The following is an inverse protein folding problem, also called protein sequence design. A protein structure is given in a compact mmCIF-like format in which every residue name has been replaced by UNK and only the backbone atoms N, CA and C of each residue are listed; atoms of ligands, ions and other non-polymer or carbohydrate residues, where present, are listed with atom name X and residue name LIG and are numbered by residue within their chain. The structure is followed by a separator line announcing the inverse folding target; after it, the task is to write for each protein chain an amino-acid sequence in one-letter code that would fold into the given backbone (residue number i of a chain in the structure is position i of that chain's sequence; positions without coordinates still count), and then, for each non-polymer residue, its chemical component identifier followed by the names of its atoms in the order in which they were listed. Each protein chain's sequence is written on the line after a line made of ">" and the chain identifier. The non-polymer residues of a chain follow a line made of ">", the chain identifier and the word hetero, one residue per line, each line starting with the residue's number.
data_IF_855451587412
#
_entry.id   IF_855451587412
#
_cell.length_a   1.000
_cell.length_b   1.000
_cell.length_c   1.000
_cell.angle_alpha   90.00
_cell.angle_beta   90.00
_cell.angle_gamma   90.00
#
_symmetry.space_group_name_H-M   'P 1'
#
loop_
_entity.id
_entity.type
_entity.pdbx_description
1 polymer ?
#
# COMPACT_ATOMS: atom_id res chain seq x y z
N UNK A 1 13.15 3.45 0.76
CA UNK A 1 12.50 4.99 -0.55
C UNK A 1 13.31 3.89 -1.46
N UNK A 2 12.96 3.33 -2.50
CA UNK A 2 13.53 2.93 -3.82
C UNK A 2 12.54 3.94 -4.69
N UNK A 3 13.64 4.33 -5.34
CA UNK A 3 13.45 5.04 -7.00
C UNK A 3 14.02 4.55 -7.97
N UNK A 4 13.44 4.16 -8.92
CA UNK A 4 14.11 3.85 -10.52
C UNK A 4 14.25 5.08 -11.42
N UNK A 5 14.93 4.45 -12.67
CA UNK A 5 15.21 5.59 -13.71
C UNK A 5 14.09 5.68 -14.71
N UNK A 6 13.30 6.45 -14.08
CA UNK A 6 12.16 6.67 -14.96
C UNK A 6 11.16 7.53 -14.18
N UNK A 7 11.35 8.49 -12.78
CA UNK A 7 11.01 9.69 -11.86
C UNK A 7 9.94 8.63 -11.32
N UNK A 8 10.07 7.84 -11.29
CA UNK A 8 9.14 6.32 -10.01
C UNK A 8 9.68 6.31 -8.91
N UNK A 9 8.97 6.77 -7.90
CA UNK A 9 9.64 6.47 -6.12
C UNK A 9 8.49 5.64 -5.36
N UNK A 10 8.81 4.45 -5.09
CA UNK A 10 8.23 4.14 -3.56
C UNK A 10 8.55 4.27 -2.16
N UNK A 11 7.52 4.99 -2.04
CA UNK A 11 8.00 4.86 -0.34
C UNK A 11 6.80 4.05 0.60
N UNK A 12 7.44 3.51 1.34
CA UNK A 12 7.15 2.69 2.53
C UNK A 12 7.35 2.94 3.59
N UNK A 13 6.39 1.99 4.74
CA UNK A 13 6.76 2.05 6.31
C UNK A 13 8.13 1.05 6.53
N UNK A 14 9.02 1.45 7.63
CA UNK A 14 9.94 0.48 7.77
C UNK A 14 9.82 -1.18 8.29
N UNK A 15 8.70 -1.09 9.08
CA UNK A 15 7.72 -2.69 9.12
C UNK A 15 7.24 -3.39 8.21
N UNK A 16 7.04 -2.54 6.88
CA UNK A 16 6.79 -3.60 5.79
C UNK A 16 7.73 -3.65 4.80
N UNK A 17 8.89 -3.28 5.49
CA UNK A 17 10.60 -3.55 4.35
C UNK A 17 10.49 -5.50 4.07
N UNK A 18 9.94 -6.04 5.16
CA UNK A 18 10.41 -7.63 4.83
C UNK A 18 9.18 -7.87 4.30
N UNK A 19 7.77 -7.37 4.24
CA UNK A 19 6.84 -7.66 3.15
C UNK A 19 6.92 -7.02 1.91
N UNK A 20 8.09 -6.75 1.40
CA UNK A 20 7.78 -5.82 0.30
C UNK A 20 8.79 -6.00 -0.62
N UNK A 21 8.78 -6.87 -1.91
CA UNK A 21 10.22 -6.96 -2.49
C UNK A 21 9.48 -6.28 -4.27
N UNK A 22 10.93 -5.90 -4.51
CA UNK A 22 10.77 -4.82 -5.81
C UNK A 22 10.67 -6.36 -6.51
N UNK A 23 10.37 -5.99 -8.50
CA UNK A 23 10.32 -6.89 -9.05
C UNK A 23 11.18 -6.21 -10.21
N UNK A 24 12.07 -6.40 -10.58
CA UNK A 24 13.30 -6.22 -11.72
C UNK A 24 11.86 -6.27 -12.84
N UNK A 25 12.29 -5.82 -13.96
CA UNK A 25 11.60 -4.95 -15.25
C UNK A 25 11.97 -4.27 -16.11
N UNK A 26 12.40 -4.56 -17.47
CA UNK A 26 12.49 -3.69 -18.53
C UNK A 26 11.98 -2.96 -18.91
N UNK A 27 10.10 -3.06 -18.52
CA UNK A 27 9.20 -2.24 -19.08
C UNK A 27 9.50 -0.92 -18.00
N UNK A 28 9.77 0.32 -18.79
CA UNK A 28 9.89 1.40 -18.59
C UNK A 28 8.62 2.48 -17.73
N UNK A 29 7.52 2.22 -18.28
CA UNK A 29 6.44 2.46 -18.17
C UNK A 29 5.88 2.16 -16.72
N UNK A 30 6.77 0.92 -15.66
CA UNK A 30 5.73 0.34 -14.71
C UNK A 30 6.76 -0.16 -13.81
N UNK A 31 6.35 0.24 -12.36
CA UNK A 31 7.53 0.30 -11.53
C UNK A 31 7.11 -1.39 -10.75
N UNK A 32 6.94 -2.46 -10.57
CA UNK A 32 6.58 -3.78 -10.19
C UNK A 32 7.17 -4.05 -8.27
N UNK A 33 6.40 -4.03 -7.71
CA UNK A 33 6.37 -4.75 -6.43
C UNK A 33 5.74 -6.00 -5.67
N UNK A 34 6.03 -6.37 -5.08
CA UNK A 34 5.00 -7.20 -4.57
C UNK A 34 4.69 -7.15 -2.74
N UNK A 35 3.48 -7.18 -2.40
CA UNK A 35 3.29 -7.56 -0.96
C UNK A 35 3.26 -8.88 -0.82
N UNK A 36 3.65 -9.59 0.48
CA UNK A 36 3.64 -10.75 0.96
C UNK A 36 2.18 -10.57 1.24
N UNK A 37 1.91 -12.44 1.22
CA UNK A 37 0.32 -12.37 1.29
C UNK A 37 -0.10 -12.39 2.71
N UNK A 38 0.92 -12.62 3.55
CA UNK A 38 1.30 -12.75 4.90
C UNK A 38 0.44 -11.56 5.94
N UNK A 39 0.30 -10.05 4.57
CA UNK A 39 0.10 -8.60 5.26
C UNK A 39 -1.84 -8.71 5.09
N UNK A 40 -1.89 -9.20 4.01
CA UNK A 40 -3.98 -9.36 4.19
C UNK A 40 -4.30 -10.64 4.12
N UNK A 41 -3.78 -11.54 4.44
CA UNK A 41 -4.13 -12.82 4.51
C UNK A 41 -4.07 -13.95 3.33
N UNK A 42 -4.07 -13.19 2.73
CA UNK A 42 -4.46 -14.24 0.92
C UNK A 42 -3.49 -15.03 1.15
N UNK A 43 -4.25 -16.27 0.18
CA UNK A 43 -3.27 -17.43 -0.78
C UNK A 43 -2.18 -17.06 -1.23
N UNK A 44 -2.38 -15.89 -2.10
CA UNK A 44 -1.01 -15.68 -3.00
C UNK A 44 -0.55 -13.87 -2.56
N UNK A 45 0.47 -13.91 -3.17
CA UNK A 45 1.34 -12.07 -3.06
C UNK A 45 0.28 -11.62 -4.14
N UNK A 46 0.42 -10.26 -3.41
CA UNK A 46 -0.20 -8.90 -3.81
C UNK A 46 0.93 -8.29 -5.32
N UNK A 47 0.22 -8.15 -6.63
CA UNK A 47 1.71 -7.67 -7.41
C UNK A 47 0.91 -6.28 -7.54
N UNK A 48 1.86 -5.34 -7.25
CA UNK A 48 1.35 -4.27 -8.10
C UNK A 48 2.69 -3.35 -8.49
N UNK A 49 1.66 -2.79 -9.59
CA UNK A 49 2.88 -1.87 -10.84
C UNK A 49 2.40 -0.35 -10.83
N UNK A 50 3.31 0.40 -10.33
CA UNK A 50 3.20 1.78 -10.24
C UNK A 50 3.73 2.18 -12.09
N UNK A 51 2.59 3.06 -12.08
CA UNK A 51 2.21 3.01 -13.84
C UNK A 51 2.47 4.61 -13.87
N UNK A 52 3.47 4.79 -15.03
CA UNK A 52 3.64 6.27 -15.33
C UNK A 52 4.03 6.17 -17.48
N UNK A 53 2.52 6.97 -17.64
CA UNK A 53 2.95 6.41 -19.13
C UNK A 53 2.81 7.91 -19.74
N UNK A 54 3.59 8.77 -20.63
CA UNK A 54 4.11 9.69 -20.78
C UNK A 54 3.05 10.47 -22.18
N UNK A 55 2.50 11.53 -21.76
CA UNK A 55 1.28 12.32 -22.36
C UNK A 55 1.41 12.24 -24.18
N UNK A 56 0.73 11.86 -24.86
CA UNK A 56 0.55 11.55 -26.19
C UNK A 56 0.92 12.74 -26.97
N UNK A 57 0.96 14.05 -26.71
CA UNK A 57 1.80 15.21 -27.08
C UNK A 57 3.31 15.83 -26.70
N UNK A 58 4.19 14.33 -26.34
CA UNK A 58 5.59 14.91 -25.95
C UNK A 58 6.11 13.99 -26.42
N UNK A 59 7.69 14.39 -26.33
CA UNK A 59 8.87 13.70 -26.68
C UNK A 59 9.05 12.09 -26.67
N UNK A 60 8.17 12.14 -25.54
CA UNK A 60 8.18 10.54 -24.68
C UNK A 60 7.40 9.78 -24.88
N UNK A 61 5.65 9.73 -25.92
CA UNK A 61 4.94 9.44 -26.11
C UNK A 61 5.67 8.17 -26.98
N UNK A 62 4.62 6.77 -26.07
CA UNK A 62 4.73 5.67 -26.89
C UNK A 62 3.64 5.18 -27.23
N UNK A 63 3.72 4.25 -28.40
CA UNK A 63 2.13 3.74 -28.82
C UNK A 63 2.51 2.21 -27.95
N UNK A 64 3.05 1.46 -27.82
CA UNK A 64 3.59 0.37 -27.13
C UNK A 64 3.54 0.32 -25.62
N UNK A 65 3.55 1.57 -25.39
CA UNK A 65 3.62 1.53 -23.40
C UNK A 65 2.23 0.58 -22.96
N UNK A 66 1.11 0.23 -23.45
CA UNK A 66 0.09 -0.45 -23.13
C UNK A 66 0.47 -2.14 -23.48
N UNK A 67 0.89 -2.15 -24.45
CA UNK A 67 1.29 -3.48 -24.65
C UNK A 67 2.60 -3.92 -24.15
N UNK A 68 3.43 -3.28 -23.73
CA UNK A 68 4.50 -3.47 -22.68
C UNK A 68 4.13 -3.91 -21.36
N UNK A 69 3.19 -3.30 -20.94
CA UNK A 69 2.91 -3.36 -19.54
C UNK A 69 1.83 -4.85 -19.64
N UNK A 70 0.81 -4.50 -20.46
CA UNK A 70 0.00 -5.78 -20.36
C UNK A 70 0.97 -7.08 -20.69
N UNK A 71 2.11 -7.45 -21.43
CA UNK A 71 2.93 -8.57 -21.24
C UNK A 71 3.48 -8.97 -20.07
N UNK A 72 4.00 -7.54 -19.15
CA UNK A 72 4.31 -8.35 -17.92
C UNK A 72 3.12 -8.64 -16.25
N UNK A 73 1.30 -8.20 -17.25
CA UNK A 73 0.83 -7.95 -16.48
C UNK A 73 -0.16 -10.07 -16.82
N UNK A 74 0.05 -10.05 -18.11
CA UNK A 74 -0.05 -11.55 -18.26
C UNK A 74 0.89 -12.39 -17.53
N UNK A 75 1.73 -11.95 -17.38
CA UNK A 75 3.20 -12.78 -17.15
C UNK A 75 2.68 -13.37 -15.34
N UNK A 76 2.43 -12.17 -14.36
CA UNK A 76 2.17 -11.47 -12.97
C UNK A 76 0.20 -12.27 -12.98
N UNK A 77 -0.39 -12.64 -13.68
CA UNK A 77 -1.90 -12.80 -13.70
C UNK A 77 -1.68 -14.72 -13.65
N UNK A 78 -0.85 -15.24 -14.46
CA UNK A 78 -0.25 -16.68 -13.82
C UNK A 78 0.26 -17.02 -12.69
N UNK A 79 0.52 -16.00 -11.56
CA UNK A 79 1.26 -16.27 -10.55
C UNK A 79 0.05 -15.65 -9.56
N UNK A 80 -0.95 -15.01 -9.81
CA UNK A 80 -1.56 -14.26 -8.64
C UNK A 80 -2.47 -13.88 -9.16
N UNK A 81 -4.13 -14.07 -8.46
CA UNK A 81 -5.16 -13.04 -9.00
C UNK A 81 -5.37 -11.96 -8.44
N UNK A 82 -4.62 -11.70 -7.84
CA UNK A 82 -4.19 -9.99 -6.76
C UNK A 82 -3.34 -9.20 -6.99
N UNK A 83 -4.20 -8.51 -8.07
CA UNK A 83 -3.16 -7.43 -9.12
C UNK A 83 -3.57 -5.86 -8.86
N UNK A 84 -2.74 -4.59 -8.77
CA UNK A 84 -3.20 -3.73 -8.94
C UNK A 84 -2.01 -2.95 -10.15
N UNK A 85 -2.62 -2.08 -10.61
CA UNK A 85 -1.97 -1.14 -11.19
C UNK A 85 -2.73 0.48 -11.01
N UNK A 86 -1.51 1.11 -10.68
CA UNK A 86 -1.72 2.88 -9.82
C UNK A 86 -0.87 3.91 -10.49
N UNK A 87 -0.90 5.09 -10.70
CA UNK A 87 -0.81 5.79 -11.47
C UNK A 87 -1.05 7.16 -12.39
N UNK A 88 -0.18 7.36 -13.04
CA UNK A 88 -0.72 8.34 -14.53
C UNK A 88 -0.81 7.58 -15.61
N UNK A 89 -2.02 7.39 -16.01
CA UNK A 89 -1.89 6.88 -17.89
C UNK A 89 -2.01 7.53 -18.48
N UNK A 90 -2.11 8.80 -18.46
CA UNK A 90 -2.61 10.06 -19.37
C UNK A 90 -3.90 9.64 -20.27
N UNK A 91 -4.38 8.93 -19.25
CA UNK A 91 -5.70 8.28 -20.58
C UNK A 91 -6.88 9.25 -19.80
N UNK A 92 -7.94 9.36 -20.88
CA UNK A 92 -9.32 10.34 -20.61
C UNK A 92 -10.25 9.00 -20.96
N UNK A 93 -10.78 8.47 -20.14
CA UNK A 93 -12.07 7.44 -20.61
C UNK A 93 -13.55 8.11 -20.78
N UNK A 94 -13.87 9.07 -20.39
CA UNK A 94 -14.95 9.45 -19.63
C UNK A 94 -15.94 8.56 -19.63
N UNK A 95 -16.76 8.09 -19.63
CA UNK A 95 -17.70 6.88 -19.22
C UNK A 95 -17.61 5.84 -19.55
N UNK A 96 -16.66 5.61 -21.21
CA UNK A 96 -16.86 4.31 -21.50
C UNK A 96 -16.80 3.07 -20.69
N UNK A 97 -17.30 1.48 -20.64
CA UNK A 97 -16.87 0.62 -20.14
C UNK A 97 -15.38 0.22 -20.15
N UNK A 98 -14.94 -0.69 -19.17
CA UNK A 98 -13.69 -1.49 -18.82
C UNK A 98 -14.02 -2.24 -19.03
N UNK A 99 -15.43 -2.96 -19.30
CA UNK A 99 -15.64 -4.80 -19.96
C UNK A 99 -16.34 -4.52 -20.92
N UNK A 100 -16.65 -5.71 -21.15
CA UNK A 100 -17.17 -5.93 -22.38
C UNK A 100 -18.80 -6.60 -21.60
N UNK A 101 -19.89 -5.88 -22.21
CA UNK A 101 -21.59 -5.82 -21.68
C UNK A 101 -21.91 -7.24 -22.77
N UNK A 102 -22.70 -8.35 -22.16
CA UNK A 102 -23.49 -9.41 -22.77
C UNK A 102 -23.27 -9.38 -24.06
N UNK A 103 -24.03 -7.94 -24.62
CA UNK A 103 -24.66 -7.42 -25.77
C UNK A 103 -23.57 -7.52 -27.14
N UNK A 104 -22.49 -6.91 -26.53
CA UNK A 104 -21.32 -6.68 -27.47
C UNK A 104 -20.33 -8.38 -27.86
N UNK A 105 -20.47 -9.27 -27.38
CA UNK A 105 -20.48 -10.26 -27.45
C UNK A 105 -20.75 -11.24 -28.92
N UNK A 106 -19.95 -11.53 -29.63
CA UNK A 106 -20.50 -11.86 -31.28
C UNK A 106 -21.03 -13.40 -30.46
N UNK A 107 -21.46 -14.23 -31.29
CA UNK A 107 -22.25 -15.41 -31.03
C UNK A 107 -21.34 -16.34 -31.73
N UNK A 108 -19.95 -15.76 -32.44
CA UNK A 108 -18.93 -16.71 -32.78
C UNK A 108 -17.94 -16.23 -31.74
N UNK A 109 -17.52 -16.12 -30.90
CA UNK A 109 -16.48 -15.79 -29.89
C UNK A 109 -16.74 -16.78 -28.77
N UNK A 110 -18.65 -17.07 -28.51
CA UNK A 110 -19.13 -18.12 -27.54
C UNK A 110 -18.53 -19.79 -28.11
N UNK A 111 -18.08 -19.73 -29.24
CA UNK A 111 -17.85 -21.43 -29.34
C UNK A 111 -16.11 -21.20 -29.65
N UNK A 112 -15.55 -20.46 -29.43
CA UNK A 112 -14.29 -20.42 -29.03
C UNK A 112 -13.77 -20.38 -27.34
N UNK A 113 -14.84 -20.16 -26.65
CA UNK A 113 -14.63 -20.00 -25.18
C UNK A 113 -15.06 -21.01 -24.17
N UNK A 114 -14.14 -21.90 -24.02
CA UNK A 114 -14.40 -23.00 -23.55
C UNK A 114 -14.60 -23.22 -21.91
N UNK A 115 -14.71 -21.91 -21.66
CA UNK A 115 -14.78 -22.29 -19.48
C UNK A 115 -15.71 -20.81 -19.74
N UNK A 116 -16.63 -21.34 -18.96
CA UNK A 116 -17.79 -20.47 -17.95
C UNK A 116 -17.11 -19.59 -17.43
N UNK A 117 -15.69 -19.33 -17.12
CA UNK A 117 -14.96 -18.74 -16.33
C UNK A 117 -14.64 -17.11 -16.65
N UNK A 118 -14.84 -17.16 -17.94
CA UNK A 118 -14.42 -15.92 -18.70
C UNK A 118 -15.62 -14.67 -18.32
N UNK A 119 -17.14 -15.23 -18.19
CA UNK A 119 -18.47 -14.05 -17.88
C UNK A 119 -18.10 -13.69 -16.24
N UNK A 120 -17.58 -14.41 -15.22
CA UNK A 120 -17.87 -14.67 -13.77
C UNK A 120 -17.18 -13.41 -13.10
N UNK A 121 -16.09 -12.61 -14.05
CA UNK A 121 -15.49 -11.27 -13.60
C UNK A 121 -16.54 -9.84 -13.43
N UNK A 122 -17.27 -9.84 -14.78
CA UNK A 122 -17.93 -8.55 -14.36
C UNK A 122 -18.87 -8.71 -12.94
N UNK A 123 -19.49 -10.06 -12.71
CA UNK A 123 -20.96 -10.28 -11.97
C UNK A 123 -20.21 -10.35 -10.75
N UNK A 124 -18.54 -10.21 -10.48
CA UNK A 124 -17.86 -9.97 -8.95
C UNK A 124 -18.31 -8.26 -8.57
N UNK A 125 -18.77 -7.18 -9.50
CA UNK A 125 -19.39 -5.97 -9.13
C UNK A 125 -20.47 -6.07 -8.84
N UNK A 126 -21.10 -6.97 -8.95
CA UNK A 126 -22.76 -7.08 -8.46
C UNK A 126 -22.54 -7.86 -7.33
N UNK A 127 -21.63 -8.62 -7.28
CA UNK A 127 -21.78 -9.22 -5.75
C UNK A 127 -21.23 -8.92 -4.82
N UNK A 128 -20.42 -8.09 -4.99
CA UNK A 128 -19.73 -6.52 -4.05
C UNK A 128 -20.31 -5.18 -4.39
N UNK A 129 -21.48 -5.17 -4.91
CA UNK A 129 -22.10 -4.17 -4.88
C UNK A 129 -21.60 -3.26 -4.89
N UNK A 130 -20.71 -3.13 -6.61
CA UNK A 130 -20.02 -1.70 -6.56
C UNK A 130 -20.91 -1.55 -8.31
N UNK A 131 -21.16 -0.30 -8.48
CA UNK A 131 -21.82 0.13 -9.81
C UNK A 131 -20.82 -0.43 -10.67
N UNK A 132 -21.37 -0.85 -11.68
CA UNK A 132 -20.86 -1.02 -13.19
C UNK A 132 -20.53 -0.39 -14.11
N UNK A 133 -21.76 0.75 -13.78
CA UNK A 133 -21.05 2.22 -14.50
C UNK A 133 -20.43 3.57 -13.69
N UNK A 134 -19.31 4.12 -14.14
CA UNK A 134 -18.47 4.99 -13.41
C UNK A 134 -19.09 6.28 -13.51
N UNK A 135 -18.92 6.98 -12.56
CA UNK A 135 -19.19 8.18 -12.48
C UNK A 135 -18.03 8.87 -12.82
N UNK A 136 -17.60 9.71 -13.80
CA UNK A 136 -16.45 10.79 -14.26
C UNK A 136 -16.77 11.72 -15.19
N UNK A 137 -16.23 13.21 -14.21
CA UNK A 137 -17.07 14.48 -14.91
C UNK A 137 -16.25 14.97 -16.07
N UNK A 138 -14.84 14.35 -16.34
CA UNK A 138 -14.09 14.40 -17.76
C UNK A 138 -14.90 13.74 -18.70
N UNK A 139 -15.30 14.46 -19.85
CA UNK A 139 -16.27 13.91 -20.98
C UNK A 139 -15.59 13.63 -21.67
N UNK A 140 -13.78 13.58 -21.88
CA UNK A 140 -13.57 13.73 -23.31
C UNK A 140 -12.64 11.82 -22.80
N UNK A 141 -12.46 11.74 -24.58
CA UNK A 141 -11.99 10.19 -24.81
C UNK A 141 -10.84 10.53 -25.30
N UNK A 142 -9.47 10.44 -25.11
CA UNK A 142 -8.34 10.40 -25.88
C UNK A 142 -7.42 9.29 -26.46
N UNK A 143 -6.80 8.85 -27.59
CA UNK A 143 -6.78 7.83 -28.30
C UNK A 143 -6.18 7.01 -27.15
N UNK A 144 -4.99 7.20 -26.07
CA UNK A 144 -4.65 6.63 -25.04
C UNK A 144 -6.05 5.99 -24.19
N UNK A 145 -7.55 6.65 -24.01
CA UNK A 145 -7.86 6.53 -23.10
C UNK A 145 -8.67 5.22 -23.78
N UNK A 146 -8.86 5.00 -25.23
CA UNK A 146 -9.56 3.89 -26.26
C UNK A 146 -8.64 2.32 -25.77
N UNK A 147 -6.88 2.90 -25.89
CA UNK A 147 -6.00 1.80 -25.71
C UNK A 147 -5.93 1.06 -24.29
N UNK A 148 -6.39 1.74 -23.46
CA UNK A 148 -6.28 1.51 -21.99
C UNK A 148 -8.14 1.26 -21.62
N UNK A 149 -8.88 1.13 -22.13
CA UNK A 149 -10.24 0.07 -22.24
C UNK A 149 -10.32 -0.67 -22.78
N UNK A 150 -9.37 -1.00 -23.52
CA UNK A 150 -9.46 -2.03 -24.21
C UNK A 150 -8.30 -3.41 -23.45
N UNK A 151 -7.28 -2.53 -22.98
CA UNK A 151 -6.30 -3.18 -21.92
C UNK A 151 -7.53 -3.80 -20.52
N UNK A 152 -7.86 -3.03 -20.21
CA UNK A 152 -8.23 -3.44 -18.95
C UNK A 152 -9.66 -4.84 -19.25
N UNK A 153 -10.63 -4.50 -20.62
CA UNK A 153 -11.36 -5.27 -20.78
C UNK A 153 -10.76 -6.79 -21.44
N UNK A 154 -9.49 -6.32 -22.11
CA UNK A 154 -8.63 -7.89 -22.60
C UNK A 154 -7.83 -8.02 -21.35
N UNK A 155 -7.71 -8.00 -20.26
CA UNK A 155 -7.27 -8.40 -18.56
C UNK A 155 -7.88 -8.20 -17.68
N UNK A 156 -9.22 -7.83 -18.07
CA UNK A 156 -10.43 -8.41 -16.75
C UNK A 156 -9.79 -7.54 -15.40
N UNK A 157 -9.37 -5.89 -15.64
CA UNK A 157 -9.29 -5.70 -14.63
C UNK A 157 -9.82 -4.40 -14.80
N UNK A 158 -10.53 -3.77 -13.47
CA UNK A 158 -11.79 -2.97 -13.44
C UNK A 158 -11.22 -1.49 -12.71
N UNK A 159 -10.99 -0.27 -13.60
CA UNK A 159 -11.04 0.98 -12.96
C UNK A 159 -11.71 1.19 -11.55
N UNK A 160 -11.19 1.59 -10.33
CA UNK A 160 -11.96 1.86 -9.33
C UNK A 160 -12.24 3.32 -9.23
N UNK A 161 -12.37 4.32 -10.25
CA UNK A 161 -12.48 5.74 -10.16
C UNK A 161 -13.68 5.99 -10.34
N UNK A 162 -14.70 6.66 -9.89
CA UNK A 162 -15.74 6.68 -10.29
C UNK A 162 -16.94 6.05 -9.65
N UNK A 163 -16.30 4.55 -8.93
CA UNK A 163 -17.41 3.10 -8.43
C UNK A 163 -17.11 2.92 -6.93
N UNK A 164 -15.57 2.99 -6.45
CA UNK A 164 -15.52 2.61 -5.21
C UNK A 164 -15.10 3.67 -4.14
N UNK A 165 -15.68 3.07 -2.80
CA UNK A 165 -15.36 3.99 -1.21
C UNK A 165 -16.15 5.71 -1.93
N UNK A 166 -15.13 6.54 -1.11
CA UNK A 166 -15.64 7.87 -1.40
C UNK A 166 -15.78 8.19 -2.34
N UNK A 167 -14.57 8.08 -3.33
CA UNK A 167 -14.62 8.25 -5.03
C UNK A 167 -15.93 8.03 -5.76
N UNK A 168 -17.04 7.26 -5.33
CA UNK A 168 -18.50 7.04 -6.39
C UNK A 168 -18.67 8.56 -6.66
N UNK A 169 -18.69 9.80 -6.42
CA UNK A 169 -18.63 11.08 -7.08
C UNK A 169 -18.10 11.11 -8.28
N UNK A 170 -16.74 10.69 -8.71
CA UNK A 170 -15.61 10.52 -9.61
C UNK A 170 -14.90 11.96 -9.54
N UNK A 171 -14.35 11.81 -8.73
CA UNK A 171 -13.38 13.59 -8.50
C UNK A 171 -12.64 13.16 -9.87
N UNK A 172 -12.29 14.75 -10.44
CA UNK A 172 -11.02 14.46 -11.11
C UNK A 172 -9.65 14.37 -9.94
N UNK A 173 -8.73 13.55 -11.22
CA UNK A 173 -7.33 13.73 -10.51
C UNK A 173 -6.41 14.87 -10.92
N UNK A 174 -6.59 15.76 -11.82
CA UNK A 174 -5.95 16.57 -12.25
C UNK A 174 -6.30 18.20 -11.85
N UNK A 175 -5.64 19.24 -11.74
CA UNK A 175 -6.42 20.57 -12.06
C UNK A 175 -7.19 20.93 -13.42
N UNK A 176 -6.89 20.77 -13.91
CA UNK A 176 -7.73 20.66 -15.51
C UNK A 176 -8.90 19.70 -15.55
N UNK A 177 -9.23 19.66 -14.36
CA UNK A 177 -10.40 18.35 -14.15
C UNK A 177 -10.22 17.01 -14.89
N UNK A 178 -9.56 17.00 -15.27
CA UNK A 178 -9.13 15.51 -16.37
C UNK A 178 -8.98 14.41 -14.93
N UNK A 179 -9.62 13.32 -15.85
CA UNK A 179 -9.24 12.04 -14.49
C UNK A 179 -8.33 11.41 -15.54
N UNK A 180 -6.68 11.11 -15.29
CA UNK A 180 -5.69 10.61 -15.81
C UNK A 180 -5.23 9.67 -15.34
N UNK A 181 -5.43 10.26 -13.74
CA UNK A 181 -4.49 8.93 -12.87
C UNK A 181 -5.51 7.83 -12.10
N UNK A 182 -5.28 6.81 -12.51
CA UNK A 182 -5.96 5.56 -11.91
C UNK A 182 -5.83 4.46 -11.10
N UNK A 183 -6.38 4.25 -10.54
CA UNK A 183 -6.37 2.70 -9.80
C UNK A 183 -7.06 1.39 -10.40
N UNK A 184 -6.50 0.51 -10.94
CA UNK A 184 -7.02 -0.63 -11.70
C UNK A 184 -6.76 -2.11 -10.80
N UNK A 185 -7.39 -2.53 -10.76
CA UNK A 185 -7.25 -4.54 -10.25
C UNK A 185 -8.28 -5.12 -10.81
N UNK A 186 -7.77 -6.36 -10.43
CA UNK A 186 -8.44 -7.47 -10.51
C UNK A 186 -9.66 -7.82 -9.60
N UNK A 187 -11.20 -8.92 -10.41
CA UNK A 187 -11.94 -9.02 -9.54
C UNK A 187 -11.63 -9.30 -8.19
N UNK A 188 -10.74 -10.31 -8.08
CA UNK A 188 -10.32 -10.86 -6.70
C UNK A 188 -9.29 -10.12 -5.63
N UNK A 189 -8.91 -9.07 -6.50
CA UNK A 189 -8.05 -7.90 -5.42
C UNK A 189 -9.39 -7.45 -4.55
N UNK A 190 -10.53 -6.68 -5.53
CA UNK A 190 -11.98 -5.55 -5.10
C UNK A 190 -12.60 -6.43 -3.79
N UNK A 191 -12.13 -7.68 -3.56
CA UNK A 191 -12.46 -8.19 -2.30
C UNK A 191 -12.04 -7.68 -1.09
N UNK A 192 -10.98 -7.23 -1.35
CA UNK A 192 -9.96 -6.21 -0.26
C UNK A 192 -10.03 -4.86 -0.18
N UNK A 193 -11.03 -3.99 -1.07
CA UNK A 193 -10.80 -2.85 -1.01
C UNK A 193 -11.63 -2.40 0.08
N UNK A 194 -11.55 -1.85 0.68
CA UNK A 194 -12.48 -1.11 1.83
C UNK A 194 -12.89 0.78 1.59
N UNK A 195 -12.03 1.06 0.58
CA UNK A 195 -12.31 2.27 0.58
C UNK A 195 -11.53 3.02 -0.59
N UNK A 196 -11.32 3.64 -1.31
CA UNK A 196 -10.72 5.00 -2.26
C UNK A 196 -11.39 6.23 -2.56
N UNK A 197 -10.43 6.92 -2.48
CA UNK A 197 -10.67 8.68 -2.32
C UNK A 197 -9.64 9.31 -3.00
N UNK A 198 -10.25 9.85 -3.98
CA UNK A 198 -9.43 11.57 -4.69
C UNK A 198 -8.85 12.38 -3.17
N UNK A 199 -7.72 12.85 -3.04
CA UNK A 199 -7.61 13.24 -2.08
C UNK A 199 -7.34 15.31 -2.70
N UNK A 200 -7.72 16.25 -1.67
CA UNK A 200 -7.77 17.39 -2.32
C UNK A 200 -6.53 17.60 -2.86
N UNK A 201 -6.44 18.52 -3.84
CA UNK A 201 -5.16 18.85 -4.67
C UNK A 201 -4.31 19.70 -3.59
N UNK A 202 -3.22 19.79 -3.78
CA UNK A 202 -1.79 20.50 -3.08
C UNK A 202 -0.44 20.71 -4.13
N UNK A 203 -0.87 22.14 -3.74
CA UNK A 203 0.72 22.46 -4.70
C UNK A 203 1.92 22.44 -3.86
N UNK A 204 2.05 21.83 -2.29
CA UNK A 204 3.31 21.53 -2.11
C UNK A 204 3.78 19.93 -3.02
N UNK A 205 2.62 19.39 -2.85
CA UNK A 205 2.91 17.62 -3.86
C UNK A 205 2.94 17.59 -5.16
N UNK A 206 1.96 18.31 -6.00
CA UNK A 206 2.06 18.55 -7.60
C UNK A 206 1.88 20.06 -7.68
N UNK A 207 2.41 19.86 -9.22
CA UNK A 207 1.60 21.17 -9.89
C UNK A 207 -0.01 20.94 -10.48
N UNK A 208 -0.06 19.65 -11.09
CA UNK A 208 -1.34 19.35 -11.73
C UNK A 208 -2.49 17.94 -10.80
N UNK A 209 -1.21 17.20 -10.53
CA UNK A 209 -1.55 15.88 -9.67
C UNK A 209 -2.85 16.20 -8.60
N UNK A 210 -3.79 15.58 -8.27
CA UNK A 210 -4.68 15.18 -6.80
C UNK A 210 -4.15 13.74 -6.34
N UNK A 211 -3.49 13.66 -5.39
CA UNK A 211 -3.04 12.08 -5.00
C UNK A 211 -4.52 11.26 -4.40
N UNK A 212 -4.36 9.78 -5.18
CA UNK A 212 -5.26 8.67 -4.83
C UNK A 212 -4.69 7.92 -3.69
N UNK A 213 -6.00 7.67 -3.09
CA UNK A 213 -5.66 6.87 -1.94
C UNK A 213 -7.01 5.92 -1.60
N UNK A 214 -6.33 4.92 -1.42
CA UNK A 214 -6.66 3.33 -1.54
C UNK A 214 -6.52 2.93 -0.03
N UNK A 215 -7.48 2.13 0.65
CA UNK A 215 -7.84 1.55 1.89
C UNK A 215 -7.77 0.18 1.41
N UNK A 216 -7.46 -0.81 1.50
CA UNK A 216 -7.55 -2.45 1.71
C UNK A 216 -8.21 -3.41 2.77
N UNK A 217 -8.37 -4.50 3.62
CA UNK A 217 -8.41 -4.75 4.62
C UNK A 217 -7.81 -6.37 4.35
N UNK A 218 -7.42 -6.63 5.55
CA UNK A 218 -6.95 -7.94 5.18
C UNK A 218 -8.29 -9.31 5.23
N UNK A 219 -8.55 -9.95 4.38
CA UNK A 219 -9.85 -11.28 3.70
C UNK A 219 -9.51 -11.64 5.37
N UNK A 220 -10.67 -11.95 5.97
CA UNK A 220 -11.11 -12.30 7.04
C UNK A 220 -11.76 -13.85 6.54
N UNK A 221 -10.93 -15.18 6.74
CA UNK A 221 -11.11 -16.01 6.42
C UNK A 221 -12.43 -16.75 6.69
N UNK A 222 -13.76 -16.30 5.97
CA UNK A 222 -14.98 -16.94 6.23
C UNK A 222 -15.76 -16.61 4.87
N UNK A 223 -15.68 -17.91 3.66
CA UNK A 223 -16.67 -18.30 3.45
C UNK A 223 -16.52 -19.96 3.64
N UNK A 224 -17.40 -20.23 4.63
CA UNK A 224 -17.42 -21.64 5.38
C UNK A 224 -17.88 -21.40 6.68
N UNK A 225 -19.21 -22.41 6.67
CA UNK A 225 -19.73 -22.56 8.50
C UNK A 225 -18.97 -22.71 9.21
N UNK A 226 -18.71 -22.56 10.55
CA UNK A 226 -19.28 -22.89 11.98
C UNK A 226 -19.18 -22.01 12.80
N UNK A 227 -19.39 -21.19 14.03
CA UNK A 227 -19.68 -20.81 15.31
C UNK A 227 -18.15 -21.65 16.10
N UNK A 228 -17.32 -21.07 16.19
CA UNK A 228 -16.55 -21.47 17.18
C UNK A 228 -15.92 -19.73 17.42
N UNK A 229 -16.13 -18.93 18.74
CA UNK A 229 -15.57 -17.60 18.54
C UNK A 229 -14.10 -17.73 19.27
N UNK A 230 -13.52 -17.49 18.21
CA UNK A 230 -11.63 -16.90 18.61
C UNK A 230 -12.01 -15.61 18.93
N UNK A 231 -11.98 -15.77 20.49
CA UNK A 231 -11.50 -14.22 20.98
C UNK A 231 -9.64 -13.86 20.83
N UNK A 232 -9.72 -12.93 19.73
CA UNK A 232 -8.65 -12.15 19.69
C UNK A 232 -8.24 -11.50 21.13
N UNK A 233 -7.24 -12.18 21.64
CA UNK A 233 -6.74 -11.41 22.96
C UNK A 233 -5.60 -10.23 22.48
N UNK A 234 -5.84 -9.32 22.79
CA UNK A 234 -5.03 -8.07 22.83
C UNK A 234 -3.93 -8.35 23.43
N UNK A 235 -2.73 -7.85 22.36
CA UNK A 235 -1.46 -8.06 23.29
C UNK A 235 -1.27 -6.74 24.16
N UNK A 236 -0.97 -7.12 24.89
CA UNK A 236 -0.77 -6.45 26.44
C UNK A 236 0.24 -6.16 26.50
N UNK A 237 0.65 -4.39 26.54
CA UNK A 237 1.59 -3.71 26.29
C UNK A 237 2.56 -4.31 28.06
N UNK A 238 3.60 -5.21 28.03
CA UNK A 238 4.51 -5.34 29.06
C UNK A 238 5.00 -3.62 29.43
N UNK A 239 5.02 -3.78 30.95
CA UNK A 239 5.43 -2.63 31.79
C UNK A 239 6.56 -2.19 31.44
N UNK A 240 7.13 -0.89 31.48
CA UNK A 240 8.51 -0.88 31.05
C UNK A 240 9.77 -0.96 32.09
N UNK A 241 10.63 -1.28 31.74
CA UNK A 241 11.73 -2.00 32.61
C UNK A 241 12.33 -0.91 33.65
N UNK A 242 12.44 -1.18 34.75
CA UNK A 242 12.84 -0.69 35.83
C UNK A 242 13.96 -1.38 36.55
N UNK A 243 14.92 -0.53 36.53
CA UNK A 243 16.31 -1.15 37.25
C UNK A 243 16.68 -1.68 38.76
N UNK A 244 15.65 -1.39 39.07
CA UNK A 244 14.80 -1.81 40.48
C UNK A 244 14.41 -2.74 41.13
N UNK A 245 13.93 -3.92 39.58
CA UNK A 245 13.14 -4.49 39.53
C UNK A 245 13.83 -5.60 39.04
N UNK A 246 15.62 -5.86 38.91
CA UNK A 246 16.48 -6.37 38.02
C UNK A 246 16.62 -7.73 38.93
N UNK A 247 15.75 -7.95 40.37
CA UNK A 247 16.27 -9.35 40.70
C UNK A 247 14.70 -10.20 40.82
N UNK A 248 13.94 -9.29 40.75
CA UNK A 248 12.47 -9.80 40.34
C UNK A 248 12.59 -10.31 38.87
N UNK A 249 12.86 -9.94 38.02
CA UNK A 249 12.67 -10.05 36.63
C UNK A 249 13.67 -11.55 36.78
N UNK A 250 14.94 -11.73 37.43
CA UNK A 250 15.63 -12.91 37.65
C UNK A 250 15.02 -13.90 38.38
N UNK A 251 14.18 -13.66 39.32
CA UNK A 251 13.52 -14.88 39.92
C UNK A 251 12.02 -15.21 39.13
N UNK A 252 11.78 -14.75 38.42
CA UNK A 252 10.36 -14.44 37.65
C UNK A 252 10.77 -15.64 36.28
N UNK A 253 12.14 -15.82 35.84
CA UNK A 253 12.73 -16.79 34.93
C UNK A 253 12.34 -18.05 35.25
N UNK A 254 11.43 -18.46 34.28
CA UNK A 254 11.15 -20.07 34.83
C UNK A 254 12.42 -21.40 34.16
N UNK A 255 13.28 -21.59 35.30
CA UNK A 255 14.04 -22.52 35.12
C UNK A 255 13.77 -23.66 34.91
N UNK A 256 12.66 -24.70 34.83
CA UNK A 256 12.38 -25.39 33.80
C UNK A 256 12.15 -25.59 32.48
N UNK A 257 11.29 -24.52 32.06
CA UNK A 257 11.39 -23.82 30.50
C UNK A 257 13.15 -23.87 30.04
N UNK A 258 14.06 -23.25 30.54
CA UNK A 258 15.21 -23.04 30.70
C UNK A 258 15.93 -24.69 30.45
N UNK A 259 15.85 -25.29 31.18
CA UNK A 259 16.18 -26.83 31.08
C UNK A 259 15.46 -27.32 30.22
N UNK A 260 14.29 -27.24 29.71
CA UNK A 260 13.57 -28.04 28.17
C UNK A 260 14.17 -27.49 27.51
N UNK A 261 14.84 -25.99 27.16
CA UNK A 261 15.38 -25.43 25.87
C UNK A 261 16.66 -25.91 25.68
N UNK A 262 17.44 -26.24 26.73
CA UNK A 262 18.93 -26.51 26.65
C UNK A 262 18.98 -27.94 26.56
N UNK A 263 17.92 -28.83 26.84
CA UNK A 263 18.00 -30.57 26.65
C UNK A 263 17.80 -30.06 24.85
N UNK A 264 16.85 -29.51 24.43
CA UNK A 264 16.30 -29.26 22.94
C UNK A 264 17.68 -29.05 22.34
N UNK A 265 18.33 -28.37 23.09
CA UNK A 265 19.81 -27.72 21.73
C UNK A 265 20.91 -28.80 22.67
N UNK A 266 20.68 -29.24 23.31
CA UNK A 266 21.85 -31.04 23.72
C UNK A 266 21.22 -31.33 22.24
N UNK A 267 20.24 -31.87 22.19
CA UNK A 267 19.86 -32.73 20.88
C UNK A 267 20.15 -32.26 19.52
N UNK A 268 19.60 -30.84 19.08
CA UNK A 268 20.36 -30.22 18.14
C UNK A 268 21.99 -30.26 17.76
N UNK A 269 22.57 -30.50 18.76
CA UNK A 269 23.96 -30.54 18.96
C UNK A 269 24.62 -31.84 18.81
N UNK A 270 23.60 -32.48 18.24
CA UNK A 270 24.28 -34.42 18.08
C UNK A 270 23.54 -34.65 16.77
N UNK A 271 23.11 -33.66 16.26
CA UNK A 271 22.39 -33.88 14.93
C UNK A 271 23.40 -33.33 14.08
N UNK A 272 23.61 -34.57 12.60
CA UNK A 272 24.61 -33.69 11.86
C UNK A 272 23.86 -32.40 10.80
N UNK A 273 22.68 -32.49 10.55
CA UNK A 273 22.02 -31.43 10.03
C UNK A 273 20.63 -31.01 10.71
N UNK A 274 21.18 -29.70 11.42
CA UNK A 274 20.28 -28.51 12.03
C UNK A 274 19.58 -27.96 10.76
N UNK A 275 18.19 -27.89 11.29
CA UNK A 275 17.47 -27.11 9.97
C UNK A 275 16.99 -25.61 10.59
N UNK A 276 16.87 -24.64 9.94
CA UNK A 276 16.54 -22.90 9.98
C UNK A 276 15.48 -23.09 11.28
N UNK A 277 14.54 -24.09 10.67
CA UNK A 277 13.36 -24.46 11.80
C UNK A 277 13.28 -24.63 13.04
N UNK A 278 14.16 -25.30 13.15
CA UNK A 278 14.82 -25.47 14.75
C UNK A 278 15.25 -24.54 15.46
N UNK A 279 15.84 -23.51 14.95
CA UNK A 279 16.84 -22.54 15.18
C UNK A 279 15.81 -21.79 15.67
N UNK A 280 14.75 -21.32 15.10
CA UNK A 280 13.63 -20.84 15.08
C UNK A 280 12.96 -20.84 16.10
N UNK A 281 12.98 -22.32 16.12
CA UNK A 281 11.75 -22.84 17.40
C UNK A 281 12.40 -22.63 18.59
N UNK A 282 14.21 -22.73 18.30
CA UNK A 282 15.16 -22.31 20.25
C UNK A 282 14.55 -21.01 20.30
N UNK A 283 15.16 -20.05 19.49
CA UNK A 283 14.89 -18.72 19.54
C UNK A 283 13.47 -18.32 20.35
N UNK A 284 12.59 -18.86 19.89
CA UNK A 284 11.09 -18.78 19.74
C UNK A 284 10.97 -18.65 21.42
N UNK A 285 11.62 -19.94 21.87
CA UNK A 285 11.28 -20.90 23.11
C UNK A 285 12.16 -19.53 24.30
N UNK A 286 13.54 -19.24 23.41
CA UNK A 286 14.38 -18.42 24.65
C UNK A 286 13.45 -17.42 24.79
N UNK A 287 12.75 -16.35 23.55
CA UNK A 287 12.39 -14.96 23.76
C UNK A 287 10.98 -14.99 24.46
N UNK A 288 9.91 -16.16 24.32
CA UNK A 288 8.80 -16.57 25.37
C UNK A 288 9.11 -16.15 26.59
N UNK A 289 10.03 -17.17 27.19
CA UNK A 289 10.57 -17.23 28.68
C UNK A 289 11.27 -15.96 28.95
N UNK A 290 11.80 -14.82 28.39
CA UNK A 290 12.10 -13.66 28.77
C UNK A 290 11.00 -12.94 28.72
N UNK A 291 9.99 -12.75 27.63
CA UNK A 291 8.66 -12.30 27.72
C UNK A 291 7.85 -12.53 28.63
N UNK A 292 7.70 -13.27 29.53
CA UNK A 292 6.76 -14.50 30.24
C UNK A 292 7.00 -13.95 31.78
N UNK A 293 8.89 -14.03 32.00
CA UNK A 293 9.11 -13.26 33.24
C UNK A 293 8.80 -11.80 33.06
N UNK A 294 9.03 -11.04 31.85
CA UNK A 294 9.12 -9.64 31.52
C UNK A 294 7.40 -9.18 32.24
N UNK A 295 6.99 -10.21 31.73
CA UNK A 295 5.20 -9.63 32.18
C UNK A 295 4.70 -9.91 33.76
N UNK A 296 5.55 -10.82 34.25
CA UNK A 296 5.50 -11.41 35.50
C UNK A 296 5.66 -10.16 36.45
N UNK A 297 6.85 -9.07 35.68
CA UNK A 297 7.56 -8.82 36.70
C UNK A 297 7.47 -7.39 36.50
N UNK A 298 6.67 -6.92 35.09
CA UNK A 298 6.57 -5.14 34.94
C UNK A 298 5.39 -5.29 34.79
N UNK A 299 4.62 -6.35 34.72
CA UNK A 299 2.73 -5.99 34.70
C UNK A 299 2.92 -6.31 33.13
N UNK A 300 1.15 -6.01 33.05
CA UNK A 300 0.72 -5.73 31.55
C UNK A 300 -0.79 -4.76 31.70
N UNK A 301 -0.31 -3.83 31.04
CA UNK A 301 -1.37 -2.90 30.69
C UNK A 301 -2.41 -2.99 29.38
N UNK A 302 -3.81 -2.74 29.81
CA UNK A 302 -4.55 -2.56 29.17
C UNK A 302 -4.79 -1.63 29.05
N UNK A 303 -5.45 -1.17 27.65
CA UNK A 303 -5.35 0.30 27.18
C UNK A 303 -6.80 0.59 27.27
N UNK A 304 -7.52 1.11 28.26
CA UNK A 304 -8.89 1.53 28.60
C UNK A 304 -8.90 3.00 28.04
N UNK A 305 -9.64 3.09 27.35
CA UNK A 305 -10.02 4.72 26.13
C UNK A 305 -10.68 5.04 26.65
N UNK A 306 -11.53 5.11 27.63
CA UNK A 306 -12.71 5.61 28.57
C UNK A 306 -12.40 6.06 29.81
N UNK A 307 -11.29 7.49 29.45
CA UNK A 307 -11.21 8.74 30.15
C UNK A 307 -10.25 9.50 30.20
N UNK A 308 -10.13 10.34 29.56
CA UNK A 308 -9.41 11.73 29.76
C UNK A 308 -9.62 12.73 28.88
N UNK A 309 -10.94 13.09 28.39
CA UNK A 309 -11.16 14.76 28.07
C UNK A 309 -10.73 15.66 29.25
N UNK A 310 -9.12 15.58 29.14
CA UNK A 310 -8.54 16.81 29.49
C UNK A 310 -7.52 17.77 28.94
N UNK A 311 -7.82 18.97 28.76
CA UNK A 311 -7.24 19.89 28.24
C UNK A 311 -5.49 19.63 28.57
N UNK A 312 -4.60 19.04 27.77
CA UNK A 312 -3.33 19.66 27.70
C UNK A 312 -2.88 19.30 26.67
N UNK A 313 -1.94 20.13 25.98
CA UNK A 313 -1.37 20.01 24.66
C UNK A 313 -0.35 19.01 23.78
N UNK A 314 -1.35 18.32 23.18
CA UNK A 314 -0.44 17.65 22.12
C UNK A 314 0.50 17.58 22.08
N UNK A 315 1.61 16.47 22.87
CA UNK A 315 2.94 16.47 23.09
C UNK A 315 2.77 15.15 21.83
N UNK A 316 3.13 15.57 20.89
CA UNK A 316 3.07 14.74 19.63
C UNK A 316 4.75 13.90 19.48
N UNK A 317 4.16 12.71 19.87
CA UNK A 317 6.11 12.35 19.86
C UNK A 317 6.30 12.08 18.22
N UNK A 318 5.57 12.25 17.19
CA UNK A 318 6.00 12.75 15.80
C UNK A 318 6.35 14.05 15.79
N UNK A 319 6.35 15.51 16.21
CA UNK A 319 6.79 16.30 16.25
C UNK A 319 7.78 16.52 17.36
N UNK A 320 9.31 15.99 17.22
CA UNK A 320 9.93 16.30 18.37
C UNK A 320 11.01 17.38 18.17
N UNK A 321 11.82 17.86 18.69
CA UNK A 321 12.50 19.09 18.56
C UNK A 321 13.44 19.18 17.76
N UNK A 322 13.67 18.17 16.86
CA UNK A 322 14.30 18.27 15.60
C UNK A 322 13.40 19.03 14.61
N UNK A 323 12.02 18.55 14.50
CA UNK A 323 11.07 18.81 13.64
C UNK A 323 10.62 20.33 14.26
N UNK A 324 10.62 20.23 15.45
CA UNK A 324 10.21 22.08 15.87
C UNK A 324 10.99 23.07 15.24
N UNK A 325 12.11 22.41 14.97
CA UNK A 325 13.80 23.32 15.10
C UNK A 325 13.64 23.77 13.35
N UNK A 326 13.54 22.20 12.59
CA UNK A 326 13.32 22.17 11.01
C UNK A 326 12.32 23.04 10.78
N UNK A 327 11.02 23.42 11.23
CA UNK A 327 9.83 23.80 10.88
C UNK A 327 10.16 25.67 11.18
N UNK A 328 10.73 25.89 12.33
CA UNK A 328 11.58 27.35 12.60
C UNK A 328 12.41 27.60 11.92
N UNK A 329 12.64 27.72 11.35
CA UNK A 329 14.33 27.60 10.12
C UNK A 329 13.51 27.85 8.93
N UNK A 330 12.79 26.89 8.78
CA UNK A 330 11.92 26.81 7.75
C UNK A 330 10.79 28.09 7.17
N UNK A 331 10.18 28.67 8.42
CA UNK A 331 9.43 29.41 8.62
C UNK A 331 10.56 31.33 8.66
N UNK A 332 11.30 31.19 9.29
CA UNK A 332 12.32 32.21 9.31
C UNK A 332 12.83 32.23 7.73
N UNK A 333 13.18 31.28 6.85
CA UNK A 333 13.82 31.27 5.73
C UNK A 333 12.67 31.81 4.53
N UNK A 334 11.34 31.23 4.93
CA UNK A 334 10.22 32.04 4.14
C UNK A 334 9.79 33.44 4.94
N UNK A 335 10.35 34.02 5.70
CA UNK A 335 10.08 35.16 6.07
C UNK A 335 11.04 36.19 5.22
N UNK A 336 12.22 35.43 4.86
CA UNK A 336 13.24 36.42 4.51
C UNK A 336 13.27 36.40 3.44
N UNK A 337 12.74 35.02 2.66
CA UNK A 337 12.47 35.07 1.13
C UNK A 337 11.56 36.44 0.42
N UNK A 338 10.50 36.09 1.79
CA UNK A 338 9.19 37.55 1.36
C UNK A 338 9.71 38.32 1.27
N UNK A 339 10.60 39.10 2.55
CA UNK A 339 10.84 40.28 2.93
C UNK A 339 12.41 40.62 1.93
N UNK A 340 12.97 40.16 1.64
CA UNK A 340 14.01 40.50 0.31
C UNK A 340 14.46 39.96 -0.74
N UNK A 341 13.74 38.56 -1.13
CA UNK A 341 13.68 38.06 -2.34
C UNK A 341 14.89 37.53 -2.89
N UNK A 342 15.88 37.78 -2.58
CA UNK A 342 17.28 37.43 -2.99
C UNK A 342 17.56 36.04 -3.43
N UNK A 343 18.62 35.75 -4.40
CA UNK A 343 18.66 34.26 -4.92
C UNK A 343 19.54 33.20 -3.50
N UNK A 344 19.95 34.07 -3.10
CA UNK A 344 20.45 33.29 -1.41
C UNK A 344 19.20 33.30 -0.36
N UNK A 345 18.46 34.01 -0.59
CA UNK A 345 17.05 33.62 0.53
C UNK A 345 16.41 31.90 0.02
N UNK A 346 16.58 31.76 -1.85
CA UNK A 346 15.71 30.96 -2.43
C UNK A 346 16.35 29.95 -2.44
N UNK A 347 17.78 29.60 -2.31
CA UNK A 347 18.77 28.05 -2.18
C UNK A 347 18.45 27.55 -0.54
N UNK A 348 18.62 28.97 0.32
CA UNK A 348 18.78 28.27 1.80
C UNK A 348 16.92 27.89 2.71
N UNK A 349 15.80 28.24 1.34
CA UNK A 349 14.62 27.72 1.29
C UNK A 349 14.72 26.65 0.49
N UNK A 350 15.17 25.99 -0.67
CA UNK A 350 15.32 25.16 -1.03
C UNK A 350 15.81 24.10 -0.19
N UNK A 351 17.10 23.93 0.14
CA UNK A 351 17.86 23.76 1.63
C UNK A 351 17.07 22.77 2.24
N UNK A 352 15.90 23.72 2.96
CA UNK A 352 15.35 23.19 4.20
C UNK A 352 14.12 22.33 3.47
N UNK A 353 13.38 23.11 2.42
CA UNK A 353 12.19 21.97 1.86
C UNK A 353 12.74 20.49 1.54
N UNK A 354 14.12 20.34 0.65
CA UNK A 354 14.39 19.12 0.52
C UNK A 354 14.77 18.09 1.99
N UNK A 355 15.46 19.04 2.96
CA UNK A 355 15.10 18.01 4.40
C UNK A 355 14.09 17.67 5.06
N UNK A 356 12.95 18.14 4.41
CA UNK A 356 11.40 17.42 4.38
C UNK A 356 10.89 16.52 3.91
N UNK A 357 11.59 15.85 2.88
CA UNK A 357 11.05 14.81 2.10
C UNK A 357 11.44 13.16 3.11
N UNK A 358 11.73 13.39 4.13
CA UNK A 358 12.47 12.12 5.30
C UNK A 358 11.69 11.67 5.79
N UNK A 359 10.43 12.19 6.15
CA UNK A 359 10.08 12.41 7.47
C UNK A 359 8.63 12.01 7.68
N UNK A 360 7.64 11.70 6.35
CA UNK A 360 6.57 12.18 6.56
C UNK A 360 5.66 10.57 6.02
N UNK A 361 5.78 9.51 6.64
CA UNK A 361 5.18 8.60 6.90
C UNK A 361 4.65 8.38 8.12
N UNK A 362 3.64 9.01 8.57
CA UNK A 362 2.83 8.51 9.68
C UNK A 362 0.77 8.04 9.85
N UNK A 363 1.09 7.06 9.04
CA UNK A 363 -0.69 6.51 9.35
C UNK A 363 -0.51 4.51 9.08
N UNK A 364 -1.30 3.78 9.91
CA UNK A 364 -1.20 2.62 9.84
C UNK A 364 -1.19 1.78 8.88
N UNK A 365 -2.27 2.16 7.78
CA UNK A 365 -2.93 1.19 6.73
C UNK A 365 -2.90 1.79 5.33
N UNK A 366 -1.78 2.76 4.89
CA UNK A 366 -1.43 3.72 4.10
C UNK A 366 -0.49 3.77 2.67
N UNK A 367 -0.82 2.85 1.66
CA UNK A 367 0.39 2.81 1.09
C UNK A 367 -0.14 4.56 0.15
N UNK A 368 1.21 5.36 0.27
CA UNK A 368 1.05 6.74 -0.57
C UNK A 368 1.79 6.42 -2.18
N UNK A 369 1.31 6.36 -3.19
CA UNK A 369 1.62 6.07 -4.19
C UNK A 369 1.88 7.83 -4.78
N UNK A 370 3.07 8.56 -4.95
CA UNK A 370 3.14 9.46 -5.29
C UNK A 370 4.19 9.58 -6.83
N UNK A 371 3.66 9.54 -7.92
CA UNK A 371 4.45 9.44 -8.89
C UNK A 371 4.95 11.29 -9.39
N UNK A 372 5.89 10.96 -9.54
CA UNK A 372 6.30 12.57 -9.40
C UNK A 372 7.65 12.62 -10.53
N UNK A 373 7.64 12.81 -12.01
CA UNK A 373 8.26 13.06 -12.95
C UNK A 373 9.90 14.17 -11.91
N UNK A 374 10.91 13.42 -11.70
CA UNK A 374 12.31 14.02 -11.31
C UNK A 374 12.52 14.48 -13.05
N UNK A 375 12.22 16.20 -12.95
CA UNK A 375 12.77 16.79 -14.39
C UNK A 375 14.43 17.41 -13.65
#
# INVERSE_FOLDING_TARGET
>A
MIATSGGIALGYRKYLEKYIKPIETECKFVYWFTIDKKVLNLSENVFIGIVYIPPVNTNYTSEEAFNEIEIELQRFSEKSDYIILVGDFNSRTANLPDFYDEDDIDDFVIDNLTDQSDYTDVYMLDDLNIPRTRNNPDKVVNCYGRKFLEFCKNNKVFILNGRVGQDVIGRPTSRSNSVIDYIICTSHFLRCVSNFEILEFSKLFSDVHSPLKLSFNRVNPTFELLTTELSYQEENKIGKWKFEQVNDFKNNIDEDKIRNVIDELSVYSNKENVTKYEINTAVTNITDILIDSAKATFGTQTFNRNMLNCNKKHNKQWYNFDCKKAKKELRKAQRMYKHYGSNLFKERLRHYDNQKLVFLFSDVNMIRVCAKPVI
#
